data_IF_936540844672
#
_entry.id   IF_936540844672
#
_cell.length_a   1.000
_cell.length_b   1.000
_cell.length_c   1.000
_cell.angle_alpha   90.00
_cell.angle_beta   90.00
_cell.angle_gamma   90.00
#
_symmetry.space_group_name_H-M   'P 1'
#
loop_
_entity.id
_entity.type
_entity.pdbx_description
1 polymer ?
#
# COMPACT_ATOMS: atom_id res chain seq x y z
N UNK A 1 -37.77 62.89 19.37
CA UNK A 1 -37.02 62.81 18.41
C UNK A 1 -35.09 63.49 18.68
N UNK A 2 -34.46 62.48 18.53
CA UNK A 2 -32.93 62.40 18.97
C UNK A 2 -32.18 61.36 18.57
N UNK A 3 -31.34 61.54 17.53
CA UNK A 3 -30.53 60.97 16.18
C UNK A 3 -29.20 60.43 17.11
N UNK A 4 -29.06 58.84 17.31
CA UNK A 4 -28.10 58.65 17.60
C UNK A 4 -27.69 57.17 16.53
N UNK A 5 -26.62 58.01 15.38
CA UNK A 5 -25.87 57.41 14.63
C UNK A 5 -25.44 56.00 14.67
N UNK A 6 -25.83 55.09 13.59
CA UNK A 6 -25.71 53.78 13.49
C UNK A 6 -23.56 53.91 12.62
N UNK A 7 -22.43 53.69 13.51
CA UNK A 7 -21.44 53.69 12.19
C UNK A 7 -20.54 53.00 13.02
N UNK A 8 -19.92 51.46 12.96
CA UNK A 8 -18.41 51.49 13.28
C UNK A 8 -18.29 49.98 13.41
N UNK A 9 -17.74 49.50 12.60
CA UNK A 9 -16.42 47.78 12.85
C UNK A 9 -17.67 46.67 12.34
N UNK A 10 -17.69 45.69 11.90
CA UNK A 10 -16.02 45.01 10.96
C UNK A 10 -15.90 45.16 9.46
N UNK A 11 -14.78 45.76 9.13
CA UNK A 11 -14.00 45.09 7.87
C UNK A 11 -13.64 43.88 8.01
N UNK A 12 -13.88 43.21 7.09
CA UNK A 12 -12.88 41.99 6.79
C UNK A 12 -12.59 40.82 7.63
N UNK A 13 -12.69 39.02 7.41
CA UNK A 13 -11.56 38.43 7.31
C UNK A 13 -12.19 37.92 5.96
N UNK A 14 -11.32 38.40 4.96
CA UNK A 14 -11.52 37.96 3.50
C UNK A 14 -9.84 37.45 3.22
N UNK A 15 -9.12 37.45 4.34
CA UNK A 15 -7.61 37.24 4.23
C UNK A 15 -7.48 35.86 5.06
N UNK A 16 -8.15 35.25 5.02
CA UNK A 16 -7.67 33.51 5.81
C UNK A 16 -7.49 32.69 4.36
N UNK A 17 -8.14 32.65 3.14
CA UNK A 17 -7.56 32.04 2.03
C UNK A 17 -6.68 32.24 0.77
N UNK A 18 -5.48 33.00 1.82
CA UNK A 18 -4.16 33.07 0.52
C UNK A 18 -2.85 32.44 1.61
N UNK A 19 -3.49 31.79 2.49
CA UNK A 19 -1.94 30.71 3.02
C UNK A 19 -1.49 29.07 2.47
N UNK A 20 -3.11 28.71 1.77
CA UNK A 20 -3.08 27.67 1.63
C UNK A 20 -2.37 27.30 0.11
N UNK A 21 -1.74 27.74 -0.35
CA UNK A 21 -0.71 27.91 -1.48
C UNK A 21 0.36 28.41 -1.38
N UNK A 22 1.33 27.57 -1.56
CA UNK A 22 2.99 27.73 -0.99
C UNK A 22 3.36 27.37 0.21
N UNK A 23 3.29 25.87 0.49
CA UNK A 23 4.19 25.44 1.04
C UNK A 23 4.48 23.81 0.10
N UNK A 24 4.93 23.56 -0.95
CA UNK A 24 4.99 22.54 -1.65
C UNK A 24 6.00 22.33 -0.52
N UNK A 25 6.05 21.62 0.66
CA UNK A 25 7.12 20.92 1.35
C UNK A 25 7.04 19.22 1.10
N UNK A 26 8.56 19.24 0.32
CA UNK A 26 8.58 17.58 -0.24
C UNK A 26 8.35 16.96 1.13
N UNK A 27 8.46 17.13 2.51
CA UNK A 27 7.53 16.29 3.36
C UNK A 27 6.37 15.90 3.11
N UNK A 28 5.57 17.57 3.23
CA UNK A 28 4.27 17.12 2.91
C UNK A 28 3.18 17.17 1.48
N UNK A 29 4.10 17.25 0.42
CA UNK A 29 3.86 16.04 -0.04
C UNK A 29 4.22 14.87 -0.55
N UNK A 30 5.23 14.30 0.19
CA UNK A 30 5.53 13.00 0.35
C UNK A 30 4.09 12.25 1.49
N UNK A 31 3.75 12.69 2.31
CA UNK A 31 2.52 12.63 3.01
C UNK A 31 1.28 12.61 2.45
N UNK A 32 0.83 13.44 1.94
CA UNK A 32 -0.15 13.80 0.79
C UNK A 32 0.10 12.82 -0.18
N UNK A 33 0.84 12.09 -0.94
CA UNK A 33 1.36 11.43 -1.69
C UNK A 33 0.85 10.15 -0.94
N UNK A 34 1.44 9.59 0.31
CA UNK A 34 1.65 8.90 0.88
C UNK A 34 0.56 8.29 1.28
N UNK A 35 -0.68 9.26 1.06
CA UNK A 35 -1.98 9.48 1.54
C UNK A 35 -3.10 8.81 0.41
N UNK A 36 -2.25 9.27 -0.55
CA UNK A 36 -2.97 9.10 -1.65
C UNK A 36 -2.73 7.94 -2.59
N UNK A 37 -1.82 6.96 -2.25
CA UNK A 37 -1.12 5.17 -2.97
C UNK A 37 -1.36 5.37 -4.10
N UNK A 38 -0.95 6.50 -4.86
CA UNK A 38 -1.43 6.39 -5.97
C UNK A 38 -1.36 7.89 -7.28
N UNK A 39 -2.21 9.35 -6.42
CA UNK A 39 -1.70 10.49 -6.41
C UNK A 39 -0.67 10.56 -6.20
N UNK A 40 -0.13 11.23 -7.90
CA UNK A 40 1.26 11.81 -7.81
C UNK A 40 2.25 10.46 -7.95
N UNK A 41 1.97 9.57 -8.10
CA UNK A 41 2.76 8.17 -9.05
C UNK A 41 2.97 8.67 -10.37
N UNK A 42 4.38 8.59 -10.60
CA UNK A 42 5.10 8.31 -12.20
C UNK A 42 3.89 7.70 -13.71
N UNK A 43 3.79 8.37 -14.51
CA UNK A 43 2.89 7.71 -15.03
C UNK A 43 3.62 5.87 -15.54
N UNK A 44 4.17 5.76 -15.66
CA UNK A 44 4.82 4.39 -15.47
C UNK A 44 4.31 3.15 -14.26
N UNK A 45 3.62 3.84 -13.37
CA UNK A 45 3.44 3.13 -12.31
C UNK A 45 1.99 3.06 -12.15
N UNK A 46 1.27 3.62 -13.06
CA UNK A 46 -0.02 3.50 -13.57
C UNK A 46 -0.74 2.82 -14.63
N UNK A 47 0.50 2.11 -14.93
CA UNK A 47 0.81 0.92 -15.94
C UNK A 47 1.75 -0.07 -16.30
N UNK A 48 1.64 0.06 -14.99
CA UNK A 48 2.52 -1.63 -14.61
C UNK A 48 2.68 -1.28 -12.56
N UNK A 49 2.39 -2.88 -12.62
CA UNK A 49 2.33 -3.18 -11.40
C UNK A 49 4.12 -2.61 -10.82
N UNK A 50 4.27 -2.75 -9.41
CA UNK A 50 5.90 -2.72 -8.69
C UNK A 50 6.10 -3.49 -7.86
N UNK A 51 7.61 -3.35 -7.66
CA UNK A 51 8.71 -4.11 -6.72
C UNK A 51 7.89 -3.58 -5.32
N UNK A 52 7.83 -4.41 -4.24
CA UNK A 52 7.54 -4.35 -2.68
C UNK A 52 8.59 -5.08 -1.75
N UNK A 53 8.85 -4.46 -1.12
CA UNK A 53 9.54 -5.92 -0.09
C UNK A 53 9.06 -5.93 1.08
N UNK A 54 8.74 -7.46 1.59
CA UNK A 54 7.95 -7.51 2.80
C UNK A 54 8.49 -7.03 3.87
N UNK A 55 7.96 -6.09 4.46
CA UNK A 55 8.42 -5.30 5.88
C UNK A 55 8.10 -6.31 7.35
N UNK A 56 7.19 -6.97 7.09
CA UNK A 56 7.19 -8.02 8.51
C UNK A 56 6.14 -9.28 7.71
N UNK A 57 6.81 -10.60 8.63
CA UNK A 57 6.32 -11.50 8.60
C UNK A 57 4.47 -11.74 8.02
N UNK A 58 3.71 -12.60 7.19
CA UNK A 58 2.83 -12.54 6.98
C UNK A 58 1.55 -12.97 8.30
N UNK A 59 0.95 -12.72 8.47
CA UNK A 59 -0.02 -13.06 9.69
C UNK A 59 -1.56 -12.29 9.53
N UNK A 60 -2.28 -12.37 10.42
CA UNK A 60 -3.62 -11.87 10.42
C UNK A 60 -3.75 -10.28 10.82
N UNK A 61 -4.44 -9.48 10.65
CA UNK A 61 -4.22 -8.36 10.94
C UNK A 61 -4.28 -7.87 12.14
N UNK A 62 -4.81 -8.35 13.07
CA UNK A 62 -5.06 -8.24 14.39
C UNK A 62 -3.58 -8.86 14.77
N UNK A 63 -2.58 -9.68 14.41
CA UNK A 63 -1.85 -9.67 15.02
C UNK A 63 -0.31 -9.18 14.28
N UNK A 64 -1.11 -7.77 13.61
CA UNK A 64 0.23 -6.78 13.49
C UNK A 64 0.04 -6.11 14.30
N UNK A 65 1.51 -5.34 14.19
CA UNK A 65 1.92 -4.32 14.94
C UNK A 65 0.82 -2.94 15.14
N UNK A 66 0.88 -1.81 15.97
CA UNK A 66 0.09 -1.29 16.23
C UNK A 66 0.39 0.31 14.67
N UNK A 67 1.31 -0.33 14.48
CA UNK A 67 1.66 1.08 13.02
C UNK A 67 1.04 0.36 11.62
N UNK A 68 1.43 -0.58 11.74
CA UNK A 68 1.09 -1.63 10.23
C UNK A 68 -0.33 -1.89 10.23
N UNK A 69 -1.18 -1.98 11.51
CA UNK A 69 -2.26 -2.36 11.62
C UNK A 69 -3.49 -1.12 11.09
N UNK A 70 -2.41 0.39 12.02
CA UNK A 70 -3.07 1.59 11.25
C UNK A 70 -3.04 1.55 10.08
N UNK A 71 -1.90 1.61 9.14
CA UNK A 71 -1.81 1.61 7.70
C UNK A 71 -3.12 0.49 7.52
N UNK A 72 -3.43 -1.09 7.63
CA UNK A 72 -4.85 -1.06 7.08
C UNK A 72 -6.36 -0.68 7.16
N UNK A 73 -6.21 0.33 8.49
CA UNK A 73 -7.32 0.74 8.80
C UNK A 73 -7.53 2.24 8.26
N UNK A 74 -5.40 2.45 7.14
CA UNK A 74 -6.18 3.83 6.60
C UNK A 74 -6.74 3.17 4.91
N UNK A 75 -6.64 2.45 4.29
CA UNK A 75 -6.90 1.65 3.68
C UNK A 75 -8.45 0.49 3.00
N UNK A 76 -9.34 0.83 4.44
CA UNK A 76 -10.77 0.50 4.35
C UNK A 76 -10.84 -0.57 4.85
N UNK A 77 -9.57 -1.13 5.48
CA UNK A 77 -9.45 -3.04 6.47
C UNK A 77 -10.31 -2.63 7.36
N UNK A 78 -11.26 -2.87 8.25
CA UNK A 78 -11.84 -2.46 9.56
C UNK A 78 -11.65 -3.58 10.30
N UNK A 79 -11.70 -3.53 11.72
CA UNK A 79 -11.85 -4.14 12.87
C UNK A 79 -12.98 -4.59 13.01
N UNK A 80 -13.28 -6.22 13.01
CA UNK A 80 -14.24 -7.06 12.89
C UNK A 80 -14.58 -7.52 11.64
N UNK A 81 -14.15 -6.66 10.42
CA UNK A 81 -14.63 -6.60 8.85
C UNK A 81 -14.13 -8.22 8.36
N UNK A 82 -15.12 -8.61 7.34
CA UNK A 82 -14.80 -10.02 6.55
C UNK A 82 -13.27 -9.44 5.95
N UNK A 83 -12.78 -8.73 5.50
CA UNK A 83 -11.47 -7.95 4.80
C UNK A 83 -10.38 -8.61 5.74
N UNK A 84 -10.60 -8.54 7.44
CA UNK A 84 -9.81 -8.74 8.19
C UNK A 84 -9.34 -10.81 7.86
N UNK A 85 -10.46 -11.52 7.66
CA UNK A 85 -10.14 -12.70 7.53
C UNK A 85 -9.09 -13.11 6.37
N UNK A 86 -9.02 -12.35 5.60
CA UNK A 86 -7.72 -12.28 4.18
C UNK A 86 -6.20 -12.68 4.94
N UNK A 87 -4.92 -13.26 4.29
CA UNK A 87 -3.84 -13.02 4.28
C UNK A 87 -3.26 -11.63 4.11
N UNK A 88 -2.85 -11.22 4.68
CA UNK A 88 -2.22 -9.50 4.72
C UNK A 88 -0.98 -9.73 5.10
N UNK A 89 -0.32 -8.62 3.80
CA UNK A 89 0.98 -8.27 4.51
C UNK A 89 1.55 -7.36 4.57
N UNK A 90 2.21 -6.76 5.35
CA UNK A 90 3.56 -5.28 5.08
C UNK A 90 4.06 -5.32 3.97
N UNK A 91 4.37 -4.68 3.14
CA UNK A 91 5.00 -3.87 2.00
C UNK A 91 5.80 -2.41 1.87
N UNK A 92 7.03 -2.51 2.00
CA UNK A 92 7.93 -0.93 1.69
C UNK A 92 7.71 -0.98 0.19
N UNK A 93 7.39 -0.01 -0.55
CA UNK A 93 8.24 0.56 -1.89
C UNK A 93 9.32 1.24 -1.09
N UNK A 94 10.05 1.62 -2.30
CA UNK A 94 11.12 3.00 -2.29
C UNK A 94 9.90 4.57 -3.06
N UNK A 95 10.40 5.13 -2.17
CA UNK A 95 10.12 6.48 -2.73
C UNK A 95 10.65 6.95 -3.79
N UNK A 96 10.03 6.89 -5.23
CA UNK A 96 10.62 7.02 -6.41
C UNK A 96 11.23 8.71 -6.16
N UNK A 97 10.85 9.72 -5.88
CA UNK A 97 11.33 10.85 -5.63
C UNK A 97 12.36 10.67 -4.37
N UNK A 98 12.39 10.17 -3.30
CA UNK A 98 13.42 9.92 -2.13
C UNK A 98 13.93 8.90 -2.20
N UNK A 99 15.37 8.59 -2.42
CA UNK A 99 15.65 7.09 -2.18
C UNK A 99 15.84 7.18 -0.96
N UNK A 100 15.89 7.95 -0.07
CA UNK A 100 15.81 7.58 1.64
C UNK A 100 15.07 7.11 2.52
N UNK A 101 13.11 7.38 1.62
CA UNK A 101 12.18 7.18 2.12
C UNK A 101 11.26 5.91 1.86
N UNK A 102 10.86 5.03 2.40
CA UNK A 102 10.00 4.02 2.01
C UNK A 102 8.75 4.40 2.13
N UNK A 103 8.02 4.06 1.26
CA UNK A 103 5.90 4.06 1.41
C UNK A 103 5.73 3.03 1.96
N UNK A 104 5.00 2.65 3.11
CA UNK A 104 4.57 1.19 3.39
C UNK A 104 3.26 1.10 2.81
N UNK A 105 2.75 0.23 2.36
CA UNK A 105 1.25 -0.44 2.20
C UNK A 105 0.78 -1.48 2.28
N UNK A 106 -0.15 -2.40 2.61
CA UNK A 106 -0.62 -3.42 2.74
C UNK A 106 -0.87 -4.31 1.91
N UNK A 107 -0.92 -5.15 1.69
CA UNK A 107 -1.40 -6.36 0.71
C UNK A 107 -2.30 -7.39 0.61
N UNK A 108 -3.23 -7.58 -0.02
CA UNK A 108 -3.71 -8.80 0.21
C UNK A 108 -3.04 -9.94 -0.55
N UNK A 109 -2.85 -11.54 -0.03
CA UNK A 109 -1.78 -12.13 -0.32
C UNK A 109 -2.46 -13.38 -0.73
N UNK A 110 -2.31 -13.95 -1.91
CA UNK A 110 -3.13 -14.90 -2.60
C UNK A 110 -2.88 -16.41 -2.31
N UNK A 111 -3.92 -17.56 -2.20
CA UNK A 111 -3.48 -18.72 -1.83
C UNK A 111 -2.01 -19.83 -2.41
N UNK A 112 -2.17 -18.99 -3.35
CA UNK A 112 -1.21 -19.83 -4.49
C UNK A 112 0.16 -19.58 -3.91
N UNK A 113 0.22 -18.55 -3.13
CA UNK A 113 1.30 -17.88 -2.46
C UNK A 113 1.85 -18.64 -1.39
N UNK A 114 3.12 -19.56 -1.14
CA UNK A 114 3.69 -19.64 -0.24
C UNK A 114 3.51 -18.68 1.27
N UNK A 115 4.08 -19.12 2.69
CA UNK A 115 3.91 -18.16 3.30
C UNK A 115 5.02 -17.05 3.19
N UNK A 116 4.84 -15.63 3.16
CA UNK A 116 5.52 -14.51 3.22
C UNK A 116 6.46 -14.98 4.37
N UNK A 117 7.70 -14.11 4.31
CA UNK A 117 8.58 -13.56 5.26
C UNK A 117 9.24 -11.90 5.35
N UNK A 118 9.54 -11.66 5.90
CA UNK A 118 10.20 -10.43 5.81
C UNK A 118 11.52 -10.51 5.12
N UNK A 119 11.57 -9.75 3.74
CA UNK A 119 12.62 -9.71 3.16
C UNK A 119 12.07 -10.33 1.84
N UNK A 120 11.35 -10.96 1.68
CA UNK A 120 10.53 -11.62 0.29
C UNK A 120 10.67 -10.49 -0.66
N UNK A 121 10.47 -10.13 -1.72
CA UNK A 121 10.14 -9.20 -2.94
C UNK A 121 9.17 -9.77 -3.91
N UNK A 122 7.87 -9.19 -3.40
CA UNK A 122 6.86 -8.87 -4.43
C UNK A 122 6.47 -8.17 -5.54
N UNK A 123 5.74 -8.65 -6.73
CA UNK A 123 5.41 -7.70 -7.66
C UNK A 123 4.04 -7.23 -7.24
N UNK A 124 3.43 -6.18 -6.81
CA UNK A 124 1.95 -5.98 -6.55
C UNK A 124 1.75 -4.80 -7.38
N UNK A 125 0.11 -5.32 -7.11
CA UNK A 125 -0.63 -3.82 -8.08
C UNK A 125 -1.08 -3.55 -6.78
N UNK A 126 -1.33 -2.12 -7.24
CA UNK A 126 -2.04 -0.88 -5.62
C UNK A 126 -3.07 -0.36 -6.63
N UNK A 127 -4.13 -1.35 -6.53
CA UNK A 127 -5.80 -0.95 -7.37
C UNK A 127 -6.25 0.70 -7.13
N UNK A 128 -6.56 1.14 -6.12
CA UNK A 128 -6.75 2.87 -5.47
C UNK A 128 -6.27 3.17 -3.94
N UNK A 129 -6.82 4.12 -3.56
CA UNK A 129 -6.69 4.92 -2.40
C UNK A 129 -7.57 3.99 -1.26
N UNK A 130 -8.11 4.61 -0.01
CA UNK A 130 -8.93 3.99 0.74
C UNK A 130 -9.56 2.93 1.00
N UNK A 131 -10.72 3.23 -0.51
CA UNK A 131 -12.14 3.03 -0.75
C UNK A 131 -11.26 1.46 -1.59
N UNK A 132 -10.08 1.49 -2.17
CA UNK A 132 -9.56 0.46 -2.85
C UNK A 132 -9.88 -1.17 -1.95
N UNK A 133 -9.77 -1.14 -1.00
CA UNK A 133 -9.49 -2.80 -0.22
C UNK A 133 -11.20 -2.59 0.89
N UNK A 134 -11.78 -1.56 1.12
CA UNK A 134 -12.82 -1.37 1.74
C UNK A 134 -13.99 -2.86 1.71
N UNK A 135 -14.50 -3.32 -0.26
CA UNK A 135 -15.08 -3.79 -0.75
C UNK A 135 -14.41 -5.19 -0.80
N UNK A 136 -12.85 -5.37 -0.35
CA UNK A 136 -12.44 -6.48 -1.05
C UNK A 136 -12.90 -7.91 -0.74
N UNK A 137 -13.69 -8.23 -0.11
CA UNK A 137 -14.24 -9.77 0.50
C UNK A 137 -15.75 -9.85 -0.43
N UNK A 138 -16.03 -8.43 -0.87
CA UNK A 138 -17.10 -8.81 -1.43
C UNK A 138 -16.32 -8.54 -3.62
N UNK A 139 -15.60 -7.81 -3.50
CA UNK A 139 -15.03 -7.86 -4.82
C UNK A 139 -13.83 -8.77 -5.59
N UNK A 140 -12.89 -8.64 -4.75
CA UNK A 140 -11.52 -9.47 -4.75
C UNK A 140 -10.76 -8.40 -5.04
N UNK A 141 -11.31 -6.95 -5.36
CA UNK A 141 -10.39 -6.11 -6.30
C UNK A 141 -9.32 -4.97 -4.81
N UNK A 142 -8.59 -4.63 -4.86
CA UNK A 142 -7.82 -4.13 -4.35
C UNK A 142 -5.81 -3.94 -4.41
N UNK A 143 -5.35 -3.85 -3.49
CA UNK A 143 -3.88 -3.82 -3.34
C UNK A 143 -3.19 -4.96 -3.07
N UNK A 144 -2.76 -5.91 -3.78
CA UNK A 144 -2.81 -7.37 -3.66
C UNK A 144 -1.43 -7.60 -4.27
N UNK A 145 -0.64 -8.48 -3.97
CA UNK A 145 0.55 -9.34 -4.61
C UNK A 145 0.10 -10.00 -5.68
N UNK A 146 0.43 -9.83 -7.18
CA UNK A 146 0.20 -10.40 -8.25
C UNK A 146 1.69 -11.60 -8.25
N UNK A 147 3.26 -11.15 -8.23
CA UNK A 147 4.16 -12.35 -7.93
C UNK A 147 4.86 -12.05 -7.13
N UNK A 148 5.32 -13.29 -6.31
CA UNK A 148 6.65 -13.54 -5.26
C UNK A 148 8.27 -13.50 -6.67
N UNK A 149 8.53 -12.64 -6.12
CA UNK A 149 9.89 -12.47 -7.49
C UNK A 149 11.47 -12.86 -6.45
N UNK A 150 11.73 -12.84 -5.47
CA UNK A 150 12.81 -13.47 -5.16
C UNK A 150 12.71 -13.68 -3.42
N UNK A 151 12.99 -14.92 -3.02
CA UNK A 151 12.65 -15.47 -1.26
C UNK A 151 13.86 -15.37 -1.01
N UNK A 152 13.13 -14.81 0.40
CA UNK A 152 14.11 -14.94 1.58
C UNK A 152 14.61 -16.10 1.78
N UNK A 153 16.25 -16.96 1.70
CA UNK A 153 16.39 -18.46 2.65
C UNK A 153 16.48 -18.90 1.00
N UNK A 154 16.25 -18.56 -0.15
CA UNK A 154 16.80 -19.90 -1.48
C UNK A 154 18.00 -19.58 -1.49
N UNK A 155 18.82 -20.17 -2.64
CA UNK A 155 19.94 -20.64 -2.62
C UNK A 155 20.32 -19.12 -3.37
N UNK A 156 19.59 -18.89 -4.48
CA UNK A 156 19.49 -17.84 -5.42
C UNK A 156 19.04 -15.99 -5.00
N UNK A 157 18.51 -15.90 -3.35
CA UNK A 157 17.99 -14.93 -3.37
C UNK A 157 19.21 -14.12 -3.33
N UNK A 158 20.25 -13.75 -3.16
CA UNK A 158 21.02 -12.58 -3.68
C UNK A 158 21.32 -12.18 -5.28
N UNK A 159 21.49 -13.45 -6.10
CA UNK A 159 21.22 -13.02 -7.64
C UNK A 159 20.06 -12.65 -7.98
N UNK A 160 19.12 -12.86 -7.24
CA UNK A 160 17.77 -12.41 -7.69
C UNK A 160 17.14 -10.94 -7.56
N UNK A 161 18.07 -10.89 -6.46
CA UNK A 161 17.95 -9.60 -5.72
C UNK A 161 18.54 -8.29 -6.89
N UNK A 162 19.76 -8.79 -6.68
CA UNK A 162 20.77 -8.06 -7.39
C UNK A 162 19.88 -7.20 -9.57
N UNK A 163 19.32 -8.63 -9.19
CA UNK A 163 18.92 -8.60 -10.86
C UNK A 163 17.79 -7.78 -11.17
N UNK A 164 17.37 -7.46 -9.96
CA UNK A 164 15.68 -6.80 -10.24
C UNK A 164 16.26 -5.19 -10.87
N UNK A 165 15.33 -4.27 -11.81
CA UNK A 165 15.52 -2.94 -11.95
C UNK A 165 15.72 -1.97 -10.96
N UNK A 166 16.58 -1.10 -11.25
CA UNK A 166 16.70 -0.19 -10.01
C UNK A 166 15.55 0.95 -10.98
N UNK A 167 15.01 2.26 -10.51
CA UNK A 167 14.25 3.04 -10.57
C UNK A 167 15.18 4.51 -10.89
N UNK A 168 14.84 4.44 -12.79
CA UNK A 168 15.32 5.55 -12.98
C UNK A 168 15.94 6.87 -12.36
N UNK A 169 17.20 7.33 -12.76
CA UNK A 169 17.70 8.28 -11.47
C UNK A 169 17.83 7.88 -10.21
N UNK A 170 18.02 6.91 -9.49
CA UNK A 170 18.57 6.52 -8.47
C UNK A 170 19.77 5.53 -8.26
N UNK A 171 21.12 6.20 -9.01
CA UNK A 171 22.27 5.68 -9.44
C UNK A 171 22.77 4.77 -7.92
N UNK A 172 21.82 4.73 -6.27
CA UNK A 172 22.71 4.79 -5.19
C UNK A 172 21.96 3.38 -4.75
N UNK A 173 20.64 2.55 -5.08
CA UNK A 173 19.75 2.54 -4.26
C UNK A 173 19.08 0.38 -5.58
N UNK A 174 20.11 -0.32 -4.94
CA UNK A 174 20.02 -1.91 -5.79
C UNK A 174 18.96 -2.59 -4.81
N UNK A 175 18.01 -3.05 -5.72
CA UNK A 175 16.95 -3.78 -5.04
C UNK A 175 15.43 -3.28 -5.48
N UNK A 176 14.88 -3.92 -4.79
CA UNK A 176 12.98 -4.07 -4.89
C UNK A 176 12.46 -2.69 -5.36
N UNK A 177 12.31 -1.82 -6.04
CA UNK A 177 12.30 -0.52 -6.36
C UNK A 177 12.02 0.40 -7.82
N UNK A 178 12.24 -1.11 -8.43
CA UNK A 178 12.19 -0.57 -10.21
C UNK A 178 10.59 -0.82 -10.44
N UNK A 179 10.34 -0.41 -11.89
CA UNK A 179 8.47 -0.37 -12.05
C UNK A 179 8.91 -2.19 -13.17
N UNK A 180 8.24 -2.80 -12.40
CA UNK A 180 8.01 -4.59 -13.16
C UNK A 180 7.69 -4.34 -14.53
N UNK A 181 7.79 -5.54 -15.09
CA UNK A 181 7.25 -5.58 -16.64
C UNK A 181 5.68 -6.23 -16.73
N UNK A 182 5.41 -6.69 -15.29
CA UNK A 182 4.31 -6.73 -15.68
C UNK A 182 3.15 -5.67 -15.96
N UNK A 183 2.02 -5.52 -16.76
CA UNK A 183 1.59 -4.71 -16.80
C UNK A 183 0.38 -4.54 -15.19
N UNK A 184 0.41 -3.79 -15.48
CA UNK A 184 -1.29 -3.12 -14.26
C UNK A 184 -2.67 -3.84 -13.90
N UNK A 185 -2.79 -4.26 -15.43
CA UNK A 185 -4.34 -4.54 -16.01
C UNK A 185 -5.18 -4.03 -15.12
N UNK A 186 -6.79 -4.63 -15.91
CA UNK A 186 -7.71 -3.50 -15.49
C UNK A 186 -8.17 -4.47 -13.78
N UNK A 187 -8.18 -5.84 -13.89
CA UNK A 187 -8.58 -6.21 -12.36
C UNK A 187 -7.69 -7.49 -11.87
N UNK A 188 -7.63 -8.09 -10.68
CA UNK A 188 -6.89 -9.47 -10.15
C UNK A 188 -7.46 -10.42 -10.51
N UNK A 189 -8.50 -10.65 -11.44
CA UNK A 189 -9.22 -11.88 -11.83
C UNK A 189 -8.10 -12.32 -13.18
N UNK A 190 -7.73 -11.47 -13.93
CA UNK A 190 -6.68 -11.27 -14.61
C UNK A 190 -5.20 -12.13 -14.72
N UNK A 191 -4.95 -11.69 -13.22
CA UNK A 191 -3.80 -12.83 -12.65
C UNK A 191 -4.21 -14.10 -12.26
N UNK A 192 -5.44 -14.79 -12.43
CA UNK A 192 -5.79 -16.00 -11.88
C UNK A 192 -5.91 -16.29 -10.33
N UNK A 193 -5.84 -15.35 -9.46
CA UNK A 193 -5.03 -15.06 -8.40
C UNK A 193 -6.57 -15.49 -7.47
N UNK A 194 -6.27 -16.38 -6.87
CA UNK A 194 -7.55 -16.86 -5.30
C UNK A 194 -7.28 -16.30 -3.76
N UNK A 195 -8.02 -15.87 -3.89
CA UNK A 195 -7.94 -15.61 -2.47
C UNK A 195 -9.37 -15.81 -1.29
N UNK A 196 -9.45 -16.80 -0.68
CA UNK A 196 -9.95 -17.05 0.25
C UNK A 196 -9.69 -16.95 1.98
N UNK A 197 -10.50 -16.59 2.89
CA UNK A 197 -11.02 -15.81 4.31
C UNK A 197 -10.23 -17.35 4.87
N UNK A 198 -8.70 -17.05 5.73
CA UNK A 198 -7.99 -17.70 6.18
C UNK A 198 -8.33 -17.71 8.36
N UNK A 199 -8.78 -16.16 8.57
CA UNK A 199 -8.60 -16.05 9.85
C UNK A 199 -10.32 -15.52 10.25
N UNK A 200 -10.45 -16.24 11.63
CA UNK A 200 -11.79 -15.36 12.07
C UNK A 200 -11.48 -14.08 12.01
N UNK A 201 -13.14 -13.61 13.48
CA UNK A 201 -13.45 -12.21 13.77
C UNK A 201 -12.02 -12.02 14.99
N UNK A 202 -11.84 -13.33 15.65
CA UNK A 202 -10.53 -13.03 16.49
C UNK A 202 -9.19 -13.15 15.88
N UNK A 203 -8.76 -13.12 14.98
CA UNK A 203 -7.75 -13.58 14.20
C UNK A 203 -7.28 -15.07 14.85
N UNK A 204 -8.03 -15.86 14.56
CA UNK A 204 -7.68 -17.36 14.79
C UNK A 204 -7.91 -18.08 13.65
N UNK A 205 -7.10 -18.77 13.30
CA UNK A 205 -7.06 -19.74 11.83
C UNK A 205 -8.51 -20.51 11.69
N UNK A 206 -9.01 -20.52 10.53
CA UNK A 206 -10.11 -21.56 10.24
C UNK A 206 -9.27 -22.29 10.01
N UNK A 207 -11.00 -23.59 10.59
CA UNK A 207 -10.76 -25.22 10.31
C UNK A 207 -10.73 -25.53 8.90
N UNK A 208 -11.53 -24.50 8.08
CA UNK A 208 -11.78 -24.66 6.47
C UNK A 208 -10.80 -23.94 6.06
N UNK A 209 -9.54 -23.06 6.43
CA UNK A 209 -8.21 -22.61 5.99
C UNK A 209 -7.65 -23.50 5.06
N UNK A 210 -7.64 -22.89 3.52
CA UNK A 210 -6.51 -23.68 2.43
C UNK A 210 -5.17 -23.60 2.95
N UNK A 211 -4.59 -25.05 3.20
CA UNK A 211 -3.08 -24.97 3.65
C UNK A 211 -2.02 -24.33 2.43
N UNK A 212 -1.39 -22.97 3.48
CA UNK A 212 -0.50 -22.21 2.32
C UNK A 212 0.22 -23.09 1.76
N UNK A 213 0.91 -23.12 0.32
CA UNK A 213 1.96 -23.88 -0.21
C UNK A 213 3.16 -23.79 0.66
N UNK A 214 3.79 -25.11 0.95
CA UNK A 214 5.03 -24.85 1.43
C UNK A 214 5.88 -24.13 0.88
N UNK A 215 7.30 -23.13 1.89
CA UNK A 215 7.81 -22.65 1.66
C UNK A 215 9.06 -22.88 0.97
#
# INVERSE_FOLDING_TARGET
MRIFNRLRMAALPAVALALAACSANPVNNAFTNMWDLGGGLPTVMTTKVIFATVASDEGPVSAMGRQDRALTYNQGIRYGAPEEAYRMARVDMLNHSTSFMKWATTVAVPDTFPTLKMGDVLAIRIAKTRDGLQDFAATKEGNAAVSLVCRVGSADYEQCWKKLPVAEGTSQMRGANGVTQIPYGTSLAQFGLVFSPRYDASGQLLSSAPAAPSR
#
